data_IF_838696139399
#
_entry.id   IF_838696139399
#
_cell.length_a   1.000
_cell.length_b   1.000
_cell.length_c   1.000
_cell.angle_alpha   90.00
_cell.angle_beta   90.00
_cell.angle_gamma   90.00
#
_symmetry.space_group_name_H-M   'P 1'
#
loop_
_entity.id
_entity.type
_entity.pdbx_description
1 polymer ?
#
# COMPACT_ATOMS: atom_id res chain seq x y z
N UNK A 1 5.52 55.61 5.76
CA UNK A 1 5.47 54.12 6.03
C UNK A 1 6.46 53.03 5.02
N UNK A 2 6.93 52.69 5.88
CA UNK A 2 8.47 51.55 5.57
C UNK A 2 7.54 50.02 5.46
N UNK A 3 6.95 49.57 4.05
CA UNK A 3 7.13 47.61 4.57
C UNK A 3 7.97 46.94 4.90
N UNK A 4 7.71 46.71 6.52
CA UNK A 4 8.91 45.52 7.18
C UNK A 4 8.94 44.48 6.19
N UNK A 5 9.46 43.91 5.85
CA UNK A 5 9.70 42.29 5.18
C UNK A 5 9.60 41.95 6.56
N UNK A 6 9.03 41.36 7.05
CA UNK A 6 8.89 40.02 8.07
C UNK A 6 9.05 38.82 7.53
N UNK A 7 10.66 38.05 7.28
CA UNK A 7 10.84 37.40 6.81
C UNK A 7 10.42 35.73 7.83
N UNK A 8 9.28 35.25 7.33
CA UNK A 8 9.08 34.12 7.97
C UNK A 8 10.16 33.24 7.81
N UNK A 9 11.59 33.23 8.18
CA UNK A 9 12.59 32.22 7.96
C UNK A 9 12.11 30.61 8.20
N UNK A 10 11.17 30.70 8.97
CA UNK A 10 10.68 29.24 9.43
C UNK A 10 9.41 28.70 8.65
N UNK A 11 8.57 29.64 8.02
CA UNK A 11 7.15 29.65 7.51
C UNK A 11 6.82 28.55 6.35
N UNK A 12 7.96 29.04 5.37
CA UNK A 12 8.09 27.83 4.75
C UNK A 12 8.32 26.70 4.72
N UNK A 13 9.09 26.16 5.28
CA UNK A 13 9.76 24.84 5.50
C UNK A 13 8.70 24.02 6.06
N UNK A 14 7.68 25.10 7.29
CA UNK A 14 6.71 24.35 7.58
C UNK A 14 5.80 23.90 7.31
N UNK A 15 5.20 24.89 6.32
CA UNK A 15 4.03 24.92 5.04
C UNK A 15 4.33 24.08 4.00
N UNK A 16 5.51 23.40 3.60
CA UNK A 16 6.10 22.88 2.50
C UNK A 16 6.10 21.12 3.85
N UNK A 17 6.38 20.96 4.53
CA UNK A 17 6.37 19.96 5.45
C UNK A 17 4.58 19.38 5.73
N UNK A 18 4.40 20.13 5.89
CA UNK A 18 2.29 19.58 6.74
C UNK A 18 1.88 19.11 5.05
N UNK A 19 2.28 19.89 3.99
CA UNK A 19 1.85 19.66 2.90
C UNK A 19 2.19 18.36 2.34
N UNK A 20 3.83 18.05 2.35
CA UNK A 20 4.07 16.44 2.08
C UNK A 20 3.44 15.67 3.39
N UNK A 21 2.94 16.03 4.81
CA UNK A 21 2.60 14.91 5.57
C UNK A 21 1.06 14.57 4.85
N UNK A 22 0.62 15.43 3.94
CA UNK A 22 -0.75 15.61 3.65
C UNK A 22 -0.65 14.13 2.50
N UNK A 23 0.31 14.94 1.50
CA UNK A 23 0.46 13.52 0.48
C UNK A 23 0.93 12.59 0.74
N UNK A 24 1.67 12.21 2.00
CA UNK A 24 1.91 11.29 2.27
C UNK A 24 0.86 10.30 3.37
N UNK A 25 -0.07 11.17 3.77
CA UNK A 25 -1.18 10.33 4.56
C UNK A 25 -2.19 10.01 3.46
N UNK A 26 -2.38 10.80 2.14
CA UNK A 26 -3.05 10.05 1.45
C UNK A 26 -3.03 9.19 0.59
N UNK A 27 -1.95 9.13 0.46
CA UNK A 27 -1.24 8.30 -0.21
C UNK A 27 -1.28 6.88 0.53
N UNK A 28 -0.86 6.72 1.87
CA UNK A 28 -0.89 5.24 2.64
C UNK A 28 -2.05 5.09 2.91
N UNK A 29 -3.42 5.80 2.47
CA UNK A 29 -4.95 6.17 2.76
C UNK A 29 -5.67 5.12 1.23
N UNK A 30 -4.79 6.03 0.38
CA UNK A 30 -5.25 4.57 -1.11
C UNK A 30 -4.59 3.66 -1.44
N UNK A 31 -3.17 3.80 -0.47
CA UNK A 31 -2.76 2.23 -0.84
C UNK A 31 -3.22 0.84 0.21
N UNK A 32 -3.90 1.50 1.41
CA UNK A 32 -4.64 0.73 2.23
C UNK A 32 -5.76 0.41 1.51
N UNK A 33 -6.14 1.39 1.29
CA UNK A 33 -7.73 1.23 0.21
C UNK A 33 -7.92 -0.05 -1.04
N UNK A 34 -6.87 0.40 -1.73
CA UNK A 34 -6.16 -0.66 -2.93
C UNK A 34 -6.09 -1.81 -2.21
N UNK A 35 -5.06 -2.60 -1.09
CA UNK A 35 -4.53 -3.49 -0.41
C UNK A 35 -5.89 -4.24 0.02
N UNK A 36 -6.71 -3.95 0.44
CA UNK A 36 -8.17 -4.17 1.22
C UNK A 36 -8.73 -4.79 -0.41
N UNK A 37 -9.30 -4.08 -0.82
CA UNK A 37 -9.26 -4.53 -2.65
C UNK A 37 -8.85 -5.76 -2.99
N UNK A 38 -8.02 -5.80 -3.37
CA UNK A 38 -6.83 -6.42 -3.89
C UNK A 38 -7.05 -7.95 -2.88
N UNK A 39 -6.80 -7.66 -1.60
CA UNK A 39 -6.29 -8.78 -0.89
C UNK A 39 -7.99 -9.40 -0.85
N UNK A 40 -9.40 -8.79 -1.21
CA UNK A 40 -10.69 -9.20 -0.73
C UNK A 40 -10.99 -10.22 -2.53
N UNK A 41 -10.45 -9.09 -3.36
CA UNK A 41 -10.35 -10.04 -4.58
C UNK A 41 -9.35 -11.37 -4.54
N UNK A 42 -8.56 -11.20 -4.66
CA UNK A 42 -7.60 -12.74 -4.55
C UNK A 42 -8.70 -14.06 -3.63
N UNK A 43 -9.09 -13.35 -2.53
CA UNK A 43 -10.10 -14.51 -1.50
C UNK A 43 -10.69 -14.45 -2.56
N UNK A 44 -11.62 -13.77 -3.19
CA UNK A 44 -13.24 -14.03 -4.00
C UNK A 44 -13.02 -14.94 -4.91
N UNK A 45 -11.78 -14.89 -5.73
CA UNK A 45 -11.74 -15.19 -6.53
C UNK A 45 -10.09 -16.56 -6.77
N UNK A 46 -10.28 -17.29 -5.89
CA UNK A 46 -9.29 -18.71 -5.47
C UNK A 46 -9.88 -19.92 -6.46
N UNK A 47 -9.05 -20.58 -6.73
CA UNK A 47 -9.53 -22.07 -7.50
C UNK A 47 -9.49 -22.91 -6.85
N UNK A 48 -8.71 -23.11 -5.40
CA UNK A 48 -8.29 -24.72 -4.89
C UNK A 48 -9.69 -24.42 -3.94
N UNK A 49 -9.28 -25.72 -3.61
CA UNK A 49 -10.58 -26.43 -2.48
C UNK A 49 -10.32 -25.74 -1.37
N UNK A 50 -10.61 -25.03 -0.40
CA UNK A 50 -10.34 -24.67 0.71
C UNK A 50 -11.11 -25.25 1.93
N UNK A 51 -10.01 -26.18 2.89
CA UNK A 51 -10.60 -26.89 3.58
C UNK A 51 -10.54 -26.80 5.16
N UNK A 52 -9.50 -25.76 5.05
CA UNK A 52 -9.24 -25.17 6.61
C UNK A 52 -9.32 -24.02 7.10
N UNK A 53 -8.99 -22.97 5.54
CA UNK A 53 -9.43 -21.63 5.80
C UNK A 53 -7.92 -21.00 5.51
N UNK A 54 -6.70 -21.71 6.53
CA UNK A 54 -5.68 -21.53 6.31
C UNK A 54 -4.78 -20.40 5.68
N UNK A 55 -4.75 -21.05 4.19
CA UNK A 55 -4.27 -20.35 2.88
C UNK A 55 -5.24 -19.05 2.39
N UNK A 56 -6.54 -19.18 2.22
CA UNK A 56 -7.38 -17.88 2.01
C UNK A 56 -7.67 -16.81 3.40
N UNK A 57 -6.93 -17.67 4.53
CA UNK A 57 -7.54 -16.38 5.83
C UNK A 57 -5.82 -15.69 5.44
N UNK A 58 -4.68 -16.36 4.89
CA UNK A 58 -3.60 -15.71 5.36
C UNK A 58 -3.34 -14.93 4.08
N UNK A 59 -4.16 -14.79 3.32
CA UNK A 59 -4.28 -14.22 2.12
C UNK A 59 -4.43 -12.43 2.89
N UNK A 60 -3.73 -11.16 2.26
CA UNK A 60 -3.95 -10.04 3.22
C UNK A 60 -2.87 -8.94 2.44
N UNK A 61 -2.40 -7.82 3.12
CA UNK A 61 -1.68 -6.41 2.67
C UNK A 61 -1.01 -6.31 3.46
N UNK A 62 -0.03 -5.49 3.26
CA UNK A 62 0.60 -4.32 3.96
C UNK A 62 1.49 -3.58 2.98
N UNK A 63 1.32 -1.63 3.89
CA UNK A 63 1.69 -0.99 2.79
C UNK A 63 2.84 -0.62 3.89
N UNK A 64 3.65 -0.35 2.94
CA UNK A 64 5.18 0.40 3.62
C UNK A 64 5.79 1.22 2.76
N UNK A 65 6.16 2.38 4.06
CA UNK A 65 6.76 3.97 3.69
C UNK A 65 8.31 3.52 4.31
N UNK A 66 8.87 4.23 3.80
CA UNK A 66 10.30 4.05 4.32
C UNK A 66 11.36 2.97 4.52
N UNK A 67 10.92 1.46 4.15
CA UNK A 67 11.44 0.29 4.79
C UNK A 67 10.58 0.08 5.96
N UNK A 68 9.70 0.72 6.38
CA UNK A 68 9.13 0.22 7.39
C UNK A 68 7.16 0.18 7.18
N UNK A 69 6.75 -0.94 7.93
CA UNK A 69 5.41 -0.85 7.69
C UNK A 69 4.31 -0.30 8.50
N UNK A 70 3.53 0.53 7.65
CA UNK A 70 2.85 1.21 8.53
C UNK A 70 1.27 0.71 8.74
N UNK A 71 0.83 0.41 7.49
CA UNK A 71 -0.42 -0.43 7.66
C UNK A 71 -0.76 -1.87 7.36
N UNK A 72 -1.32 -2.69 7.59
CA UNK A 72 -1.56 -4.00 7.07
C UNK A 72 -3.18 -4.38 7.48
N UNK A 73 -3.32 -5.30 6.49
CA UNK A 73 -5.15 -5.60 6.89
C UNK A 73 -5.06 -6.99 5.61
N UNK A 74 -6.46 -7.69 5.78
CA UNK A 74 -7.24 -8.86 5.04
C UNK A 74 -6.54 -10.14 5.94
N UNK A 75 -5.22 -10.46 6.59
CA UNK A 75 -4.84 -11.35 6.97
C UNK A 75 -5.96 -11.73 8.04
N UNK A 76 -6.71 -12.66 8.11
CA UNK A 76 -7.63 -13.24 9.07
C UNK A 76 -7.59 -14.63 9.36
N UNK A 77 -8.18 -15.26 10.33
CA UNK A 77 -7.96 -16.68 11.20
C UNK A 77 -6.87 -16.63 11.80
N UNK A 78 -6.15 -17.72 12.39
CA UNK A 78 -5.43 -18.51 12.98
C UNK A 78 -3.98 -17.80 13.11
N UNK A 79 -3.82 -17.54 14.79
CA UNK A 79 -2.08 -17.48 14.88
C UNK A 79 -1.14 -17.58 13.92
N UNK A 80 -1.39 -18.60 13.89
CA UNK A 80 -0.23 -19.32 12.49
C UNK A 80 -0.36 -18.55 11.54
N UNK A 81 -1.57 -18.23 10.48
CA UNK A 81 -2.31 -17.44 9.40
C UNK A 81 -1.77 -15.93 9.79
N UNK A 82 -1.84 -15.71 10.51
CA UNK A 82 -1.24 -14.26 10.94
C UNK A 82 0.70 -14.05 10.92
N UNK A 83 1.27 -15.13 11.69
CA UNK A 83 2.48 -15.14 11.96
C UNK A 83 3.35 -15.78 10.66
N UNK A 84 2.67 -16.39 9.63
CA UNK A 84 3.11 -16.84 8.61
C UNK A 84 3.21 -15.56 7.47
N UNK A 85 2.04 -14.80 7.62
CA UNK A 85 2.38 -14.16 6.61
C UNK A 85 3.04 -12.52 6.70
N UNK A 86 3.85 -12.72 8.31
CA UNK A 86 4.54 -11.50 8.51
C UNK A 86 5.49 -11.83 8.90
N UNK A 87 6.22 -13.17 8.88
CA UNK A 87 7.85 -13.50 8.44
C UNK A 87 7.93 -13.37 7.06
N UNK A 88 6.76 -13.92 6.26
CA UNK A 88 7.17 -13.59 4.65
C UNK A 88 7.45 -12.29 3.94
N UNK A 89 6.25 -11.14 5.38
CA UNK A 89 6.40 -9.60 4.72
C UNK A 89 7.77 -9.21 5.28
N UNK A 90 8.30 -9.84 6.33
CA UNK A 90 9.54 -9.35 7.20
C UNK A 90 10.96 -9.79 6.41
N UNK A 91 10.67 -10.66 5.53
CA UNK A 91 11.76 -11.41 4.64
C UNK A 91 11.64 -10.46 3.48
N UNK A 92 10.89 -9.76 3.03
CA UNK A 92 10.29 -9.06 1.57
C UNK A 92 11.06 -7.94 1.99
N UNK A 93 11.11 -7.40 3.20
CA UNK A 93 11.06 -5.68 3.40
C UNK A 93 12.69 -5.19 3.20
N UNK A 94 13.80 -5.57 3.50
CA UNK A 94 15.12 -5.99 2.72
C UNK A 94 15.28 -5.58 0.83
N UNK A 95 13.87 -5.93 0.25
CA UNK A 95 13.79 -5.82 -1.22
C UNK A 95 13.48 -5.04 -1.71
N UNK A 96 12.18 -3.74 -0.33
CA UNK A 96 11.83 -2.64 -0.71
C UNK A 96 12.64 -1.43 -0.76
N UNK A 97 12.95 -0.55 -1.93
CA UNK A 97 13.87 0.48 -2.07
C UNK A 97 13.15 1.39 -2.29
N UNK A 98 11.45 1.23 -2.11
CA UNK A 98 10.24 2.80 -2.48
C UNK A 98 10.43 3.18 -1.36
N UNK A 99 9.84 4.47 -1.28
CA UNK A 99 9.72 4.98 -0.21
C UNK A 99 8.02 4.95 -0.18
N UNK A 100 7.35 4.48 -0.94
CA UNK A 100 6.36 3.41 -0.47
C UNK A 100 5.85 1.98 -1.22
N UNK A 101 5.43 1.00 -1.08
CA UNK A 101 4.90 -0.22 -1.21
C UNK A 101 3.83 -0.71 -1.07
N UNK A 102 3.34 -1.49 -1.86
CA UNK A 102 2.06 -1.76 -1.22
C UNK A 102 2.47 -3.41 -2.03
N UNK A 103 2.30 -4.19 -0.50
CA UNK A 103 2.35 -5.90 -0.74
C UNK A 103 1.32 -6.60 -0.80
N UNK A 104 0.86 -7.65 -1.67
CA UNK A 104 -0.12 -8.31 -1.21
C UNK A 104 0.55 -9.84 -0.68
N UNK A 105 0.08 -10.85 0.04
CA UNK A 105 0.63 -11.72 0.29
C UNK A 105 -0.41 -12.76 0.74
N UNK A 106 0.22 -13.92 0.62
CA UNK A 106 -0.40 -15.40 0.74
C UNK A 106 0.50 -15.67 1.85
N UNK A 107 0.28 -16.14 3.20
CA UNK A 107 1.59 -16.24 4.10
C UNK A 107 1.94 -17.77 4.38
N UNK A 108 0.88 -18.97 3.93
CA UNK A 108 1.34 -20.33 4.17
C UNK A 108 2.33 -20.48 2.88
N UNK A 109 3.64 -21.44 3.44
CA UNK A 109 4.41 -21.78 2.76
C UNK A 109 4.44 -22.47 1.51
N UNK A 110 2.92 -23.20 1.44
CA UNK A 110 2.94 -24.13 0.12
C UNK A 110 1.83 -22.95 -0.87
N UNK A 111 1.37 -21.70 -0.24
CA UNK A 111 0.69 -20.85 -1.67
C UNK A 111 1.53 -20.87 -2.76
N UNK A 112 2.55 -20.54 -2.77
CA UNK A 112 3.33 -20.94 -4.01
C UNK A 112 3.29 -22.37 -4.76
N UNK A 113 2.92 -23.51 -4.19
CA UNK A 113 3.38 -24.21 -4.42
C UNK A 113 1.38 -24.87 -5.10
N UNK A 114 0.61 -24.31 -4.62
CA UNK A 114 -1.23 -24.06 -4.99
C UNK A 114 -0.96 -23.52 -6.21
N UNK A 115 -0.33 -21.99 -6.68
CA UNK A 115 -0.50 -21.50 -7.45
C UNK A 115 0.00 -21.80 -8.74
N UNK A 116 1.26 -22.73 -8.43
CA UNK A 116 2.44 -23.07 -9.50
C UNK A 116 1.44 -24.74 -10.33
N UNK A 117 0.69 -25.09 -9.34
CA UNK A 117 -0.55 -26.11 -10.24
C UNK A 117 -1.71 -25.76 -10.63
N UNK A 118 -1.56 -24.26 -10.89
CA UNK A 118 -2.78 -23.73 -11.80
C UNK A 118 -4.10 -23.52 -10.79
N UNK A 119 -3.88 -23.11 -9.71
CA UNK A 119 -4.80 -22.58 -8.82
C UNK A 119 -4.32 -20.98 -8.87
N UNK A 120 -5.70 -20.05 -8.56
CA UNK A 120 -5.79 -18.91 -8.16
C UNK A 120 -5.42 -18.72 -6.56
N UNK A 121 -4.44 -17.95 -6.14
CA UNK A 121 -4.09 -17.87 -4.91
C UNK A 121 -3.84 -16.28 -4.74
N UNK A 122 -2.57 -15.57 -5.64
CA UNK A 122 -2.15 -14.45 -5.24
C UNK A 122 -2.28 -13.48 -6.83
N UNK A 123 -2.30 -14.46 -7.80
CA UNK A 123 -2.09 -14.03 -9.54
C UNK A 123 -3.47 -12.96 -9.59
N UNK A 124 -4.35 -13.41 -9.37
CA UNK A 124 -6.07 -12.30 -9.61
C UNK A 124 -5.66 -11.01 -9.11
N UNK A 125 -5.17 -11.31 -7.94
CA UNK A 125 -5.10 -9.74 -7.84
C UNK A 125 -3.30 -8.79 -8.20
N UNK A 126 -2.76 -9.90 -8.43
CA UNK A 126 -1.28 -9.65 -9.35
C UNK A 126 -2.43 -8.80 -10.40
N UNK A 127 -2.51 -9.53 -11.07
CA UNK A 127 -3.71 -8.89 -12.61
C UNK A 127 -3.98 -7.81 -12.63
N UNK A 128 -5.00 -7.62 -11.32
CA UNK A 128 -5.71 -6.41 -11.28
C UNK A 128 -5.14 -5.01 -10.33
N UNK A 129 -3.45 -5.34 -9.72
CA UNK A 129 -3.18 -4.15 -9.58
C UNK A 129 -2.61 -3.56 -10.36
N UNK A 130 -1.66 -4.52 -11.65
CA UNK A 130 -0.88 -4.39 -12.80
C UNK A 130 -1.92 -3.48 -13.54
N UNK A 131 -3.32 -3.64 -13.78
CA UNK A 131 -4.48 -2.93 -14.79
C UNK A 131 -5.30 -1.42 -13.50
N UNK A 132 -5.16 -1.60 -12.06
CA UNK A 132 -5.77 -0.65 -11.68
C UNK A 132 -4.97 0.35 -10.68
N UNK A 133 -3.47 0.11 -10.21
CA UNK A 133 -3.08 0.80 -9.61
C UNK A 133 -2.11 1.86 -10.37
N UNK A 134 -1.62 1.56 -11.81
CA UNK A 134 -1.50 3.10 -12.44
C UNK A 134 -2.30 4.26 -12.59
N UNK A 135 -3.31 4.23 -12.70
CA UNK A 135 -4.57 5.01 -11.95
C UNK A 135 -4.77 5.49 -10.59
N UNK A 136 -4.53 4.86 -9.50
CA UNK A 136 -4.32 5.07 -8.10
C UNK A 136 -3.62 5.96 -7.72
N UNK A 137 -2.32 5.50 -8.71
CA UNK A 137 -0.92 6.60 -8.47
C UNK A 137 -1.14 8.07 -9.55
N UNK A 138 -1.77 7.98 -10.55
CA UNK A 138 -1.97 9.01 -11.61
C UNK A 138 -3.09 9.90 -10.41
N UNK A 139 -3.97 9.81 -9.62
CA UNK A 139 -4.79 10.44 -9.01
C UNK A 139 -4.46 11.02 -7.90
N UNK A 140 -2.86 10.43 -7.29
CA UNK A 140 -2.65 11.20 -6.15
C UNK A 140 -1.46 11.91 -6.80
N UNK A 141 -1.38 12.15 -7.70
CA UNK A 141 -0.22 13.32 -8.22
C UNK A 141 -0.94 14.32 -8.74
N UNK A 142 -2.26 14.01 -9.35
CA UNK A 142 -3.21 15.24 -9.78
C UNK A 142 -3.03 15.61 -8.60
N UNK A 143 -4.21 14.73 -7.65
CA UNK A 143 -4.64 15.85 -6.39
C UNK A 143 -3.63 16.77 -5.37
N UNK A 144 -2.67 15.45 -5.60
CA UNK A 144 -1.50 16.32 -5.13
C UNK A 144 -0.99 18.01 -5.92
N UNK A 145 -1.02 17.61 -7.32
CA UNK A 145 -0.55 18.60 -7.84
C UNK A 145 -1.50 20.01 -7.75
N UNK A 146 -2.87 19.81 -7.78
CA UNK A 146 -3.86 20.93 -8.03
C UNK A 146 -3.92 21.58 -6.44
N UNK A 147 -3.57 20.57 -5.36
CA UNK A 147 -2.99 21.39 -4.17
C UNK A 147 -2.26 21.95 -4.10
N UNK A 148 -1.20 21.69 -4.82
CA UNK A 148 0.32 22.60 -4.71
C UNK A 148 0.19 23.95 -5.11
N UNK A 149 -0.83 24.02 -6.31
CA UNK A 149 -1.16 24.86 -7.22
C UNK A 149 -2.21 25.99 -6.52
N UNK A 150 -3.11 25.62 -5.38
CA UNK A 150 -4.00 26.12 -4.44
C UNK A 150 -3.22 26.85 -3.25
N UNK A 151 -2.12 26.14 -2.75
CA UNK A 151 -1.70 26.77 -1.70
C UNK A 151 -0.26 27.67 -1.80
N UNK A 152 0.32 27.14 -3.21
CA UNK A 152 1.69 27.86 -3.41
C UNK A 152 1.33 28.51 -4.28
N UNK A 153 0.67 28.18 -5.58
CA UNK A 153 0.60 28.71 -6.73
C UNK A 153 1.77 27.81 -7.84
N UNK A 154 2.02 26.67 -7.31
CA UNK A 154 3.12 26.13 -8.16
C UNK A 154 2.61 24.74 -8.86
N UNK A 155 2.90 24.57 -10.22
CA UNK A 155 2.64 22.69 -10.26
C UNK A 155 3.85 22.32 -9.92
N UNK A 156 3.51 20.98 -9.63
CA UNK A 156 4.73 19.61 -9.29
C UNK A 156 4.71 18.99 -10.62
#
# INVERSE_FOLDING_TARGET
MGIKYVSGYNLIPEAVREFQERVENATVYYFSYMGEKLAKYAKEMHSYTDRTGNLTNSIGYAVVKGGKIINTGGMMGSSEAKAASLQVLQEMMDRINHQFALIIIAGMEYASYVEAKGYNVIMPAELKAKAEMPAVIQRIKLEASMKAKEQFGISL
#
